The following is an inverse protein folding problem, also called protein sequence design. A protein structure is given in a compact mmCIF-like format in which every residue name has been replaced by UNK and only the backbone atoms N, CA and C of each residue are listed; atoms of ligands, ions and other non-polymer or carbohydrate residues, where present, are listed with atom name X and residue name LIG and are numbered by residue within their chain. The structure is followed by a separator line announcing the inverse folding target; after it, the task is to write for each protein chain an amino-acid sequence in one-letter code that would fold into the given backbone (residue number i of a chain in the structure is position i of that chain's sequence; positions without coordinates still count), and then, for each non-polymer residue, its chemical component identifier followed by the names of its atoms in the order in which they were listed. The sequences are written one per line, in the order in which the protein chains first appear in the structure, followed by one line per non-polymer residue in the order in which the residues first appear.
data_IF_777053356929
#
_entry.id   IF_777053356929
#
_cell.length_a   1.000
_cell.length_b   1.000
_cell.length_c   1.000
_cell.angle_alpha   90.00
_cell.angle_beta   90.00
_cell.angle_gamma   90.00
#
_symmetry.space_group_name_H-M   'P 1'
#
loop_
_entity.id
_entity.type
_entity.pdbx_description
1 polymer ?
#
# COMPACT_ATOMS: atom_id res chain seq x y z
N UNK A 1 16.35 -33.76 11.73
CA UNK A 1 15.28 -33.87 12.79
C UNK A 1 14.32 -33.04 12.68
N UNK A 2 13.31 -33.46 12.51
CA UNK A 2 11.91 -33.27 12.26
C UNK A 2 10.87 -33.03 13.52
N UNK A 3 11.14 -31.62 13.50
CA UNK A 3 9.62 -31.61 14.86
C UNK A 3 8.23 -31.49 14.49
N UNK A 4 7.75 -31.80 14.91
CA UNK A 4 6.42 -32.06 15.08
C UNK A 4 5.62 -30.65 15.50
N UNK A 5 5.44 -29.39 14.84
CA UNK A 5 4.88 -28.48 15.45
C UNK A 5 3.38 -28.35 15.68
N UNK A 6 3.53 -28.39 16.91
CA UNK A 6 1.69 -28.27 17.21
C UNK A 6 1.06 -26.76 17.28
N UNK A 7 1.84 -25.98 17.49
CA UNK A 7 1.25 -24.55 17.47
C UNK A 7 2.15 -23.46 17.08
N UNK A 8 1.98 -22.43 16.48
CA UNK A 8 2.83 -21.23 15.33
C UNK A 8 2.08 -19.94 15.78
N UNK A 9 2.76 -19.24 16.34
CA UNK A 9 2.05 -17.69 16.04
C UNK A 9 3.22 -16.87 15.41
N UNK A 10 3.30 -15.61 15.52
CA UNK A 10 4.21 -14.55 14.76
C UNK A 10 5.88 -14.67 15.93
N UNK A 11 5.47 -14.66 17.44
CA UNK A 11 6.64 -15.11 18.30
C UNK A 11 7.00 -16.44 19.07
N UNK A 12 5.55 -17.04 18.83
CA UNK A 12 5.86 -18.34 19.83
C UNK A 12 5.82 -19.36 18.84
N UNK A 13 6.47 -20.52 18.83
CA UNK A 13 6.46 -21.51 18.27
C UNK A 13 6.19 -22.90 19.17
N UNK A 14 5.76 -23.46 19.31
CA UNK A 14 5.67 -25.06 20.16
C UNK A 14 5.57 -26.11 19.13
N UNK A 15 6.67 -27.02 19.37
CA UNK A 15 6.41 -28.24 18.66
C UNK A 15 7.32 -29.59 19.72
N UNK A 16 6.71 -31.00 18.92
CA UNK A 16 7.28 -31.74 19.82
C UNK A 16 8.99 -32.23 19.26
N UNK A 17 9.97 -32.40 20.08
CA UNK A 17 11.16 -32.79 19.35
C UNK A 17 11.37 -33.77 19.99
N UNK A 18 12.06 -34.64 19.37
CA UNK A 18 12.93 -35.61 20.34
C UNK A 18 14.51 -35.22 20.86
N UNK A 19 14.76 -34.85 21.95
CA UNK A 19 16.28 -34.81 22.59
C UNK A 19 16.76 -35.46 23.23
N UNK A 20 17.80 -35.45 23.78
CA UNK A 20 18.34 -36.27 24.65
C UNK A 20 18.24 -36.32 26.13
N UNK A 21 16.88 -36.24 26.31
CA UNK A 21 16.17 -35.88 27.90
C UNK A 21 16.78 -34.45 28.17
N UNK A 22 16.95 -33.46 27.71
CA UNK A 22 17.48 -32.15 28.18
C UNK A 22 16.59 -31.49 28.37
N UNK A 23 16.59 -31.08 29.90
CA UNK A 23 15.89 -29.97 30.43
C UNK A 23 17.08 -28.49 30.80
N UNK A 24 16.28 -27.61 30.12
CA UNK A 24 16.55 -26.42 30.04
C UNK A 24 16.50 -24.96 29.29
N UNK A 25 16.96 -23.44 29.18
CA UNK A 25 16.41 -22.85 28.59
C UNK A 25 18.39 -22.82 27.76
N UNK A 26 17.51 -22.37 26.31
CA UNK A 26 19.10 -22.13 25.38
C UNK A 26 18.67 -20.65 24.56
N UNK A 27 19.48 -19.61 24.56
CA UNK A 27 19.05 -18.45 24.22
C UNK A 27 20.40 -19.16 22.32
N UNK A 28 19.93 -19.08 21.51
CA UNK A 28 20.47 -18.54 20.07
C UNK A 28 20.61 -17.33 19.80
N UNK A 29 21.78 -16.53 19.88
CA UNK A 29 22.14 -15.47 19.74
C UNK A 29 21.93 -15.16 18.13
N UNK A 30 22.58 -16.13 17.29
CA UNK A 30 22.52 -16.23 15.65
C UNK A 30 21.04 -16.21 15.09
N UNK A 31 20.31 -16.64 15.60
CA UNK A 31 18.90 -17.27 15.34
C UNK A 31 17.76 -16.29 15.59
N UNK A 32 18.26 -15.12 16.90
CA UNK A 32 17.31 -14.48 17.26
C UNK A 32 16.17 -15.40 18.00
N UNK A 33 16.71 -16.62 18.80
CA UNK A 33 15.82 -17.74 19.55
C UNK A 33 15.96 -18.08 20.86
N UNK A 34 14.81 -17.73 21.85
CA UNK A 34 14.76 -18.73 22.77
C UNK A 34 14.24 -19.80 22.59
N UNK A 35 14.82 -20.90 23.56
CA UNK A 35 14.35 -22.56 23.03
C UNK A 35 14.19 -22.69 25.00
N UNK A 36 13.15 -23.48 24.89
CA UNK A 36 12.39 -23.69 26.72
C UNK A 36 12.58 -25.04 26.31
N UNK A 37 12.93 -25.84 27.02
CA UNK A 37 12.70 -27.42 27.04
C UNK A 37 12.22 -28.11 28.73
N UNK A 38 10.50 -27.39 28.57
CA UNK A 38 10.14 -27.74 30.00
C UNK A 38 10.08 -29.35 30.44
N UNK A 39 10.04 -30.12 29.36
CA UNK A 39 10.13 -31.62 29.52
C UNK A 39 11.00 -32.55 28.12
N UNK A 40 11.36 -33.42 28.40
CA UNK A 40 11.94 -34.36 27.32
C UNK A 40 11.26 -34.41 26.35
N UNK A 41 11.73 -33.67 25.58
CA UNK A 41 10.59 -33.90 24.13
C UNK A 41 9.63 -32.69 23.22
N UNK A 42 9.37 -32.01 24.80
CA UNK A 42 8.65 -30.39 24.93
C UNK A 42 9.89 -29.09 24.08
N UNK A 43 9.19 -28.90 23.30
CA UNK A 43 10.09 -27.61 22.83
C UNK A 43 9.30 -26.10 22.29
N UNK A 44 9.43 -25.28 23.28
CA UNK A 44 9.02 -23.85 23.27
C UNK A 44 9.72 -23.33 22.89
N UNK A 45 9.61 -22.24 21.37
CA UNK A 45 11.47 -21.62 20.35
C UNK A 45 9.63 -20.28 20.48
N UNK A 46 10.84 -19.16 21.20
CA UNK A 46 10.33 -17.67 21.06
C UNK A 46 11.08 -17.23 20.20
N UNK A 47 10.48 -16.63 19.22
CA UNK A 47 11.39 -15.54 18.31
C UNK A 47 11.94 -14.33 19.12
N UNK A 48 12.58 -13.84 19.66
CA UNK A 48 13.43 -12.84 20.29
C UNK A 48 13.30 -11.82 18.50
N UNK A 49 11.89 -11.27 18.41
CA UNK A 49 11.78 -10.17 17.18
C UNK A 49 13.07 -9.02 17.80
N UNK A 50 13.71 -8.73 16.85
CA UNK A 50 14.82 -7.50 16.94
C UNK A 50 13.76 -6.36 17.25
N UNK A 51 14.19 -5.81 18.82
CA UNK A 51 13.68 -4.10 18.51
C UNK A 51 13.64 -3.30 17.68
N UNK A 52 12.27 -2.97 17.64
CA UNK A 52 11.90 -1.90 16.74
C UNK A 52 12.74 -1.25 16.53
N UNK A 53 13.74 -0.61 15.50
CA UNK A 53 14.43 0.11 15.18
C UNK A 53 14.24 1.68 15.69
N UNK A 54 14.97 2.33 16.17
CA UNK A 54 14.70 3.84 16.84
C UNK A 54 14.66 4.71 15.39
N UNK A 55 14.52 4.24 14.27
CA UNK A 55 13.96 4.72 13.17
C UNK A 55 12.32 4.34 13.01
N UNK A 56 12.38 3.06 13.17
CA UNK A 56 10.72 2.74 13.16
C UNK A 56 9.77 3.55 14.03
N UNK A 57 10.37 3.42 15.19
CA UNK A 57 9.77 4.13 16.19
C UNK A 57 9.49 5.51 15.78
N UNK A 58 10.08 6.42 15.82
CA UNK A 58 10.87 7.93 15.41
C UNK A 58 9.50 7.59 14.20
N UNK A 59 9.51 6.94 12.51
CA UNK A 59 8.75 7.52 11.82
C UNK A 59 7.44 7.16 12.26
N UNK A 60 7.08 6.30 13.13
CA UNK A 60 5.64 5.81 14.04
C UNK A 60 5.21 7.20 14.33
N UNK A 61 5.99 7.40 15.41
CA UNK A 61 5.80 9.21 16.01
C UNK A 61 5.51 10.46 15.17
N UNK A 62 6.44 10.38 14.35
CA UNK A 62 6.13 10.98 12.91
C UNK A 62 4.58 11.27 12.27
N UNK A 63 4.04 10.16 12.10
CA UNK A 63 3.18 9.52 11.23
C UNK A 63 1.64 10.06 12.36
N UNK A 64 2.27 10.03 13.49
CA UNK A 64 0.78 10.05 14.38
C UNK A 64 0.62 11.46 14.44
N UNK A 65 2.15 11.93 14.84
CA UNK A 65 2.16 13.71 14.40
C UNK A 65 1.35 14.59 13.70
N UNK A 66 1.54 13.77 12.29
CA UNK A 66 1.02 14.39 10.67
C UNK A 66 -0.30 14.23 11.01
N UNK A 67 -0.73 13.01 11.07
CA UNK A 67 -1.85 12.90 11.38
C UNK A 67 -3.21 13.49 12.06
N UNK A 68 -2.60 13.78 13.24
CA UNK A 68 -2.88 14.64 14.08
C UNK A 68 -3.29 16.53 13.91
N UNK A 69 -2.71 17.02 12.80
CA UNK A 69 -2.89 18.09 12.14
C UNK A 69 -4.02 18.57 12.10
N UNK A 70 -4.27 20.03 12.44
CA UNK A 70 -5.72 20.43 12.12
C UNK A 70 -6.77 20.10 11.33
N UNK A 71 -6.00 20.32 9.95
CA UNK A 71 -6.58 20.64 8.23
C UNK A 71 -5.60 19.51 7.55
N UNK A 72 -5.89 19.63 6.72
CA UNK A 72 -5.43 18.76 5.51
C UNK A 72 -4.26 20.58 4.85
N UNK A 73 -4.66 21.39 5.01
CA UNK A 73 -3.66 22.64 4.86
C UNK A 73 -2.14 22.68 5.78
N UNK A 74 -2.58 22.49 6.72
CA UNK A 74 -1.50 21.82 8.22
C UNK A 74 -0.43 21.07 7.53
N UNK A 75 -1.60 19.79 7.09
CA UNK A 75 -0.60 18.69 6.37
C UNK A 75 0.62 19.04 5.36
N UNK A 76 -0.28 19.88 4.45
CA UNK A 76 0.57 20.29 3.05
C UNK A 76 1.85 20.97 3.53
N UNK A 77 1.87 21.75 4.49
CA UNK A 77 3.20 22.19 5.25
C UNK A 77 4.52 21.46 5.04
N UNK A 78 4.33 20.13 5.63
CA UNK A 78 5.06 18.89 5.84
C UNK A 78 5.99 19.10 4.76
N UNK A 79 7.51 18.83 5.21
CA UNK A 79 8.81 19.34 4.27
C UNK A 79 9.24 17.74 4.60
N UNK A 80 9.48 16.96 3.62
CA UNK A 80 10.91 15.66 3.79
C UNK A 80 12.27 16.07 3.05
N UNK A 81 12.65 17.77 3.01
CA UNK A 81 14.12 18.02 2.78
C UNK A 81 14.33 17.98 1.30
N UNK A 82 13.40 18.02 0.15
CA UNK A 82 13.10 18.31 -1.02
C UNK A 82 11.94 19.11 -1.46
N UNK A 83 10.62 18.52 -0.86
CA UNK A 83 9.21 19.54 -1.41
C UNK A 83 8.71 18.94 0.02
N UNK A 84 7.76 19.89 -0.04
CA UNK A 84 6.13 19.56 0.96
C UNK A 84 5.57 18.87 0.71
N UNK A 85 4.50 17.93 1.10
CA UNK A 85 3.16 17.58 0.49
C UNK A 85 2.65 17.96 0.10
N UNK A 86 2.08 19.07 -0.03
CA UNK A 86 1.29 20.10 -0.66
C UNK A 86 1.72 19.77 -2.36
N UNK A 87 3.27 20.41 -2.73
CA UNK A 87 3.97 20.45 -3.96
C UNK A 87 3.74 18.80 -4.50
N UNK A 88 4.17 17.95 -3.75
CA UNK A 88 3.87 16.25 -4.32
C UNK A 88 2.23 15.84 -4.60
N UNK A 89 1.58 16.37 -3.63
CA UNK A 89 0.41 16.20 -4.46
C UNK A 89 -0.18 16.61 -5.45
N UNK A 90 0.43 18.01 -5.81
CA UNK A 90 -0.32 18.75 -6.80
C UNK A 90 0.68 18.09 -8.31
N UNK A 91 1.27 17.72 -7.80
CA UNK A 91 2.61 17.48 -9.25
C UNK A 91 2.05 15.88 -9.25
N UNK A 92 1.75 15.30 -8.75
CA UNK A 92 0.84 13.84 -8.55
C UNK A 92 -0.47 14.22 -9.52
N UNK A 93 -1.72 15.03 -8.96
CA UNK A 93 -2.28 15.09 -10.14
C UNK A 93 -2.59 15.73 -11.34
N UNK A 94 -1.36 16.53 -11.45
CA UNK A 94 -0.97 17.31 -12.57
C UNK A 94 -0.50 16.13 -13.53
N UNK A 95 0.58 15.71 -13.29
CA UNK A 95 0.90 14.44 -13.89
C UNK A 95 -0.08 13.03 -14.40
N UNK A 96 -1.10 13.23 -13.43
CA UNK A 96 -1.77 11.90 -13.77
C UNK A 96 -3.11 12.36 -14.87
N UNK A 97 -3.57 13.83 -14.62
CA UNK A 97 -4.29 14.34 -15.78
C UNK A 97 -3.76 13.97 -17.18
N UNK A 98 -2.59 14.18 -16.91
CA UNK A 98 -1.42 14.31 -18.43
C UNK A 98 -1.60 12.85 -19.23
N UNK A 99 -1.05 12.35 -18.03
CA UNK A 99 -1.38 10.45 -18.14
C UNK A 99 -1.98 10.52 -19.19
N UNK A 100 -3.57 10.76 -18.03
CA UNK A 100 -5.18 10.00 -18.39
C UNK A 100 -5.49 10.53 -20.28
N UNK A 101 -4.60 11.99 -20.16
CA UNK A 101 -5.15 12.45 -21.57
C UNK A 101 -4.21 11.69 -22.53
N UNK A 102 -3.18 11.39 -22.48
CA UNK A 102 -2.48 10.38 -23.39
C UNK A 102 -3.00 9.05 -23.08
N UNK A 103 -2.92 7.93 -22.20
CA UNK A 103 -3.96 6.85 -22.08
C UNK A 103 -5.47 6.97 -23.03
N UNK A 104 -5.88 7.53 -23.16
CA UNK A 104 -7.06 8.08 -23.79
C UNK A 104 -6.81 8.06 -25.26
N UNK A 105 -5.71 8.88 -25.75
CA UNK A 105 -4.96 8.78 -27.15
C UNK A 105 -4.86 7.58 -27.25
N UNK A 106 -4.30 6.53 -26.49
CA UNK A 106 -3.80 5.38 -27.01
C UNK A 106 -4.67 4.01 -27.16
N UNK A 107 -5.84 4.81 -26.80
CA UNK A 107 -7.02 3.81 -26.39
C UNK A 107 -7.66 2.93 -25.40
N UNK A 108 -6.89 3.40 -23.99
CA UNK A 108 -7.24 3.38 -23.10
C UNK A 108 -8.96 3.77 -22.49
N UNK A 109 -9.44 2.86 -21.62
CA UNK A 109 -10.83 3.57 -20.97
C UNK A 109 -10.46 4.30 -19.90
N UNK A 110 -10.15 5.75 -20.23
CA UNK A 110 -10.20 6.87 -19.35
C UNK A 110 -11.85 7.87 -19.02
N UNK A 111 -12.38 7.65 -17.92
CA UNK A 111 -13.86 8.11 -17.54
C UNK A 111 -13.46 8.64 -16.35
N UNK A 112 -14.48 9.37 -15.84
CA UNK A 112 -14.67 10.22 -14.62
C UNK A 112 -15.95 10.43 -14.00
N UNK A 113 -16.50 10.33 -13.41
CA UNK A 113 -17.69 10.10 -12.51
C UNK A 113 -17.61 11.35 -10.99
N UNK A 114 -18.59 11.72 -10.80
CA UNK A 114 -18.67 12.72 -9.44
C UNK A 114 -19.33 11.69 -8.51
N UNK A 115 -19.95 10.62 -8.76
CA UNK A 115 -20.36 9.38 -7.81
C UNK A 115 -19.67 8.22 -7.58
N UNK A 116 -19.36 7.49 -6.37
CA UNK A 116 -19.17 6.34 -6.58
C UNK A 116 -20.48 5.66 -7.00
N UNK A 117 -20.06 4.48 -6.47
CA UNK A 117 -20.82 3.09 -7.26
C UNK A 117 -22.01 3.14 -6.14
N UNK A 118 -21.99 3.35 -5.30
CA UNK A 118 -23.18 3.27 -4.42
C UNK A 118 -23.71 4.74 -4.08
N UNK A 119 -23.60 5.47 -5.32
CA UNK A 119 -24.10 6.84 -5.20
C UNK A 119 -23.42 7.77 -4.35
N UNK A 120 -22.41 7.57 -3.46
CA UNK A 120 -21.86 8.29 -2.23
C UNK A 120 -21.15 9.28 -3.09
N UNK A 121 -20.53 10.55 -2.77
CA UNK A 121 -19.62 11.84 -2.88
C UNK A 121 -18.59 11.72 -1.89
N UNK A 122 -17.61 12.76 -2.66
CA UNK A 122 -16.93 13.61 -1.49
C UNK A 122 -17.15 15.02 -2.14
N UNK A 123 -17.67 15.75 -1.44
CA UNK A 123 -18.03 17.34 -1.54
C UNK A 123 -16.30 17.99 -2.00
N UNK A 124 -16.57 18.93 -2.76
CA UNK A 124 -15.17 19.28 -4.21
C UNK A 124 -14.56 18.82 -4.40
N UNK A 125 -14.73 17.12 -4.92
CA UNK A 125 -13.94 16.07 -5.34
C UNK A 125 -14.52 15.25 -6.59
N UNK A 126 -13.80 14.60 -7.77
CA UNK A 126 -14.83 14.06 -8.76
C UNK A 126 -13.60 12.69 -8.78
N UNK A 127 -13.68 11.78 -9.29
CA UNK A 127 -13.15 10.35 -9.83
C UNK A 127 -12.52 10.51 -11.26
N UNK A 128 -11.40 10.09 -11.49
CA UNK A 128 -11.11 10.44 -12.46
C UNK A 128 -10.55 8.84 -12.42
N UNK A 129 -10.39 8.30 -13.73
CA UNK A 129 -9.95 6.75 -13.63
C UNK A 129 -9.87 6.06 -14.73
N UNK A 130 -8.88 4.97 -14.89
CA UNK A 130 -8.14 4.29 -16.35
C UNK A 130 -8.66 2.82 -15.73
N UNK A 131 -9.47 2.54 -16.70
CA UNK A 131 -10.22 1.36 -17.44
C UNK A 131 -11.26 0.86 -15.80
N UNK A 132 -12.12 0.06 -16.09
CA UNK A 132 -13.33 -0.49 -15.20
C UNK A 132 -13.34 -1.62 -14.77
N UNK A 133 -12.46 -2.44 -15.52
CA UNK A 133 -12.34 -3.98 -14.93
C UNK A 133 -11.43 -4.39 -13.72
N UNK A 134 -12.28 -4.77 -12.64
CA UNK A 134 -11.30 -5.67 -11.37
C UNK A 134 -10.10 -6.15 -11.52
N UNK A 135 -9.24 -5.55 -10.96
CA UNK A 135 -7.47 -5.62 -11.16
C UNK A 135 -6.44 -4.66 -12.33
N UNK A 136 -7.79 -3.85 -12.93
CA UNK A 136 -6.74 -3.13 -13.93
C UNK A 136 -7.00 -1.63 -13.32
N UNK A 137 -7.77 -1.02 -12.31
CA UNK A 137 -8.28 -0.11 -12.32
C UNK A 137 -7.69 1.15 -11.85
N UNK A 138 -7.09 2.07 -12.14
CA UNK A 138 -6.30 3.29 -11.22
C UNK A 138 -7.04 4.96 -11.37
N UNK A 139 -7.26 4.83 -10.16
CA UNK A 139 -8.10 5.95 -9.41
C UNK A 139 -7.78 6.89 -8.67
N UNK A 140 -8.11 8.46 -9.05
CA UNK A 140 -8.03 9.21 -8.06
C UNK A 140 -9.03 9.91 -7.94
N UNK A 141 -9.26 10.43 -6.55
CA UNK A 141 -9.96 11.58 -6.04
C UNK A 141 -9.12 12.94 -6.80
N UNK A 142 -9.78 13.82 -7.64
CA UNK A 142 -9.17 15.02 -7.97
C UNK A 142 -10.31 15.99 -7.37
N UNK A 143 -9.46 17.52 -7.12
CA UNK A 143 -10.59 18.11 -7.03
C UNK A 143 -11.59 18.92 -7.87
N UNK A 144 -12.42 19.39 -7.81
CA UNK A 144 -13.66 19.74 -9.14
C UNK A 144 -13.00 20.79 -10.07
N UNK A 145 -12.06 21.92 -9.77
CA UNK A 145 -11.76 22.84 -10.22
C UNK A 145 -10.87 22.61 -11.61
N UNK A 146 -10.46 20.95 -11.78
CA UNK A 146 -9.66 20.21 -13.08
C UNK A 146 -10.98 19.98 -13.77
N UNK A 147 -12.38 19.70 -13.31
CA UNK A 147 -12.84 19.03 -14.19
C UNK A 147 -13.35 19.24 -15.75
N UNK A 148 -13.17 20.82 -15.54
CA UNK A 148 -12.96 21.45 -17.55
C UNK A 148 -11.98 21.04 -17.75
N UNK A 149 -10.71 20.43 -17.31
CA UNK A 149 -9.78 20.07 -17.42
C UNK A 149 -9.26 18.85 -18.12
N UNK A 150 -9.96 17.53 -17.69
CA UNK A 150 -10.84 16.28 -18.21
C UNK A 150 -11.55 16.27 -19.11
N UNK A 151 -11.91 17.03 -20.01
CA UNK A 151 -13.15 17.05 -21.25
C UNK A 151 -12.60 15.83 -22.03
N UNK A 152 -11.63 15.22 -22.05
CA UNK A 152 -10.91 13.61 -23.30
C UNK A 152 -11.74 12.67 -21.97
N UNK A 153 -11.85 12.37 -20.83
CA UNK A 153 -12.63 11.64 -20.02
C UNK A 153 -14.06 11.61 -20.27
N UNK A 154 -14.50 10.38 -20.77
CA UNK A 154 -15.96 9.73 -20.70
C UNK A 154 -16.57 9.89 -19.30
N UNK A 155 -17.49 10.55 -19.49
CA UNK A 155 -18.73 11.31 -18.06
C UNK A 155 -19.69 9.94 -17.99
N UNK A 156 -19.68 9.14 -16.64
CA UNK A 156 -19.88 8.50 -16.10
C UNK A 156 -21.10 9.21 -15.03
N UNK A 157 -22.61 8.93 -15.03
CA UNK A 157 -23.11 9.08 -14.03
C UNK A 157 -22.75 8.55 -12.48
N UNK A 158 -22.20 7.33 -12.50
CA UNK A 158 -22.09 6.70 -11.41
C UNK A 158 -20.47 6.10 -11.93
N UNK A 159 -19.62 5.86 -11.10
CA UNK A 159 -18.23 5.43 -11.15
C UNK A 159 -18.27 3.56 -11.19
N UNK A 160 -17.43 2.75 -12.06
CA UNK A 160 -17.54 1.57 -11.74
C UNK A 160 -17.37 1.35 -10.40
N UNK A 161 -17.56 -0.31 -9.42
CA UNK A 161 -17.36 -0.72 -8.40
C UNK A 161 -15.65 -0.47 -8.15
N UNK A 162 -15.34 0.13 -7.00
CA UNK A 162 -14.15 -0.08 -6.28
C UNK A 162 -13.40 -0.98 -6.23
N UNK A 163 -12.67 -1.49 -6.90
CA UNK A 163 -11.90 -3.01 -6.81
C UNK A 163 -11.16 -3.53 -5.65
N UNK A 164 -10.84 -2.10 -4.41
CA UNK A 164 -9.85 -2.55 -3.53
C UNK A 164 -8.86 -2.14 -3.55
N UNK A 165 -8.42 -1.63 -4.54
CA UNK A 165 -6.50 -1.52 -4.69
C UNK A 165 -6.22 -0.28 -4.14
N UNK A 166 -5.07 -1.26 -3.87
CA UNK A 166 -4.02 -0.17 -2.40
C UNK A 166 -3.29 0.75 -3.56
N UNK A 167 -2.30 1.51 -3.32
CA UNK A 167 -1.17 2.46 -3.73
C UNK A 167 -0.45 1.60 -4.49
N UNK A 168 0.25 0.38 -3.72
CA UNK A 168 1.21 -0.48 -4.31
C UNK A 168 0.94 -1.42 -5.75
N UNK A 169 -0.86 -1.67 -6.14
CA UNK A 169 -1.18 -2.00 -7.12
C UNK A 169 -1.65 -0.86 -8.26
N UNK A 170 -1.57 0.02 -7.91
CA UNK A 170 -1.49 1.71 -8.68
C UNK A 170 0.06 1.47 -9.37
N UNK A 171 1.06 1.25 -8.65
CA UNK A 171 2.41 1.42 -8.67
C UNK A 171 2.51 -0.22 -10.02
N UNK A 172 1.76 -1.01 -9.36
CA UNK A 172 2.43 -2.68 -10.01
C UNK A 172 1.56 -1.89 -11.73
N UNK A 173 0.01 -1.28 -11.54
CA UNK A 173 -0.62 -1.17 -13.01
C UNK A 173 0.05 -0.21 -13.71
N UNK A 174 0.43 0.43 -13.45
CA UNK A 174 1.69 1.68 -14.15
C UNK A 174 2.69 1.11 -14.75
N UNK A 175 2.84 0.63 -14.17
CA UNK A 175 4.42 -0.07 -14.60
C UNK A 175 4.28 -1.24 -15.90
N UNK A 176 2.89 -1.97 -15.32
CA UNK A 176 2.78 -2.65 -17.14
C UNK A 176 2.12 -2.14 -18.04
N UNK A 177 1.02 -0.64 -17.68
CA UNK A 177 0.87 -0.13 -18.97
C UNK A 177 2.36 0.62 -19.19
N UNK A 178 3.69 0.79 -18.86
CA UNK A 178 4.87 1.53 -19.15
C UNK A 178 5.34 0.89 -19.96
N UNK A 179 5.58 -0.74 -19.41
CA UNK A 179 6.09 -1.95 -20.14
C UNK A 179 5.33 -2.50 -21.56
N UNK A 180 3.83 -2.29 -21.77
CA UNK A 180 3.17 -2.27 -22.92
C UNK A 180 3.05 -1.28 -23.59
N UNK A 181 3.70 -0.31 -23.67
CA UNK A 181 3.36 1.17 -24.34
C UNK A 181 5.37 0.78 -25.04
N UNK A 182 6.38 0.46 -24.08
CA UNK A 182 7.59 0.14 -24.96
C UNK A 182 7.17 -1.24 -25.89
N UNK A 183 6.63 -1.85 -25.71
CA UNK A 183 6.71 -2.79 -26.87
C UNK A 183 6.08 -2.06 -28.13
N UNK A 184 5.22 -1.58 -27.95
CA UNK A 184 4.47 -1.33 -28.94
C UNK A 184 5.25 -0.12 -29.85
N UNK A 185 6.56 0.53 -29.14
CA UNK A 185 7.44 1.43 -30.20
C UNK A 185 8.34 0.54 -30.76
N UNK A 186 8.68 -0.48 -30.31
CA UNK A 186 10.06 -1.18 -30.71
C UNK A 186 9.25 -1.99 -32.09
N UNK A 187 8.11 -2.31 -32.22
CA UNK A 187 7.74 -2.86 -33.78
C UNK A 187 6.97 -2.30 -34.35
#
# INVERSE_FOLDING_TARGET
MTDVKIFQTKRICLSFAWYDLWLGVFVDKQNHKLYICPLPTILITINLENRTTNSERAITKINKMIARLPSMEEANKVFDGQHTFGEVYQHRVILYLVLCMFLQEQGYCVWRSRLHDDKSFIEGYFILGVNKKEGEQITYHIKNHYWDSTGFAHTLDVAPKYDGHMSRDVVTRLFDILESEKVKITD
#
